data_IF_307001901939
#
_entry.id   IF_307001901939
#
_cell.length_a   1.000
_cell.length_b   1.000
_cell.length_c   1.000
_cell.angle_alpha   90.00
_cell.angle_beta   90.00
_cell.angle_gamma   90.00
#
_symmetry.space_group_name_H-M   'P 1'
#
loop_
_entity.id
_entity.type
_entity.pdbx_description
1 polymer ?
#
# COMPACT_ATOMS: atom_id res chain seq x y z
N UNK A 1 -4.75 -2.41 -33.98
CA UNK A 1 -4.57 -2.85 -33.16
C UNK A 1 -5.14 -3.65 -31.70
N UNK A 2 -4.82 -4.67 -31.59
CA UNK A 2 -5.92 -5.84 -30.82
C UNK A 2 -5.86 -5.02 -29.22
N UNK A 3 -7.40 -5.12 -29.23
CA UNK A 3 -8.00 -4.66 -27.75
C UNK A 3 -7.86 -6.27 -27.00
N UNK A 4 -7.04 -6.32 -26.23
CA UNK A 4 -6.87 -7.64 -25.19
C UNK A 4 -8.11 -7.69 -24.94
N UNK A 5 -8.96 -8.75 -24.92
CA UNK A 5 -10.21 -8.79 -24.84
C UNK A 5 -10.27 -9.90 -23.29
N UNK A 6 -10.54 -8.89 -22.68
CA UNK A 6 -10.42 -9.62 -20.80
C UNK A 6 -11.14 -10.39 -20.92
N UNK A 7 -12.06 -11.09 -21.46
CA UNK A 7 -12.73 -12.46 -21.13
C UNK A 7 -12.24 -13.52 -21.04
N UNK A 8 -10.76 -13.85 -21.17
CA UNK A 8 -9.87 -15.15 -21.02
C UNK A 8 -8.51 -15.22 -19.58
N UNK A 9 -8.45 -13.34 -19.72
CA UNK A 9 -7.50 -13.45 -18.70
C UNK A 9 -8.17 -13.80 -17.02
N UNK A 10 -6.89 -14.46 -16.42
CA UNK A 10 -7.34 -14.57 -14.87
C UNK A 10 -6.00 -14.33 -14.16
N UNK A 11 -6.66 -13.35 -13.17
CA UNK A 11 -5.53 -12.78 -11.95
C UNK A 11 -4.90 -14.07 -11.53
N UNK A 12 -3.98 -13.93 -10.44
CA UNK A 12 -3.48 -14.87 -9.75
C UNK A 12 -4.21 -15.34 -8.81
N UNK A 13 -4.24 -16.85 -8.78
CA UNK A 13 -5.16 -17.30 -8.31
C UNK A 13 -5.65 -16.97 -6.66
N UNK A 14 -4.73 -16.65 -6.05
CA UNK A 14 -4.86 -16.40 -5.15
C UNK A 14 -5.99 -14.61 -4.55
N UNK A 15 -5.44 -13.84 -5.64
CA UNK A 15 -6.26 -12.53 -5.77
C UNK A 15 -7.56 -13.05 -6.93
N UNK A 16 -7.50 -13.42 -7.32
CA UNK A 16 -8.43 -14.09 -8.30
C UNK A 16 -9.99 -14.28 -7.12
N UNK A 17 -9.16 -15.45 -6.26
CA UNK A 17 -10.09 -15.91 -5.08
C UNK A 17 -10.77 -14.56 -4.36
N UNK A 18 -10.39 -13.57 -4.20
CA UNK A 18 -10.52 -12.39 -3.50
C UNK A 18 -11.62 -11.90 -4.43
N UNK A 19 -10.95 -11.58 -5.87
CA UNK A 19 -12.53 -10.48 -6.52
C UNK A 19 -13.34 -11.82 -6.80
N UNK A 20 -13.39 -12.77 -6.92
CA UNK A 20 -14.90 -13.55 -7.04
C UNK A 20 -15.90 -13.35 -5.77
N UNK A 21 -15.33 -12.83 -5.27
CA UNK A 21 -15.94 -12.27 -3.71
C UNK A 21 -17.13 -11.33 -4.14
N UNK A 22 -16.80 -10.78 -5.04
CA UNK A 22 -17.47 -9.15 -5.60
C UNK A 22 -18.57 -9.41 -6.45
N UNK A 23 -19.91 -9.07 -5.79
CA UNK A 23 -21.34 -9.66 -6.51
C UNK A 23 -21.40 -8.23 -7.38
N UNK A 24 -20.90 -7.06 -8.00
CA UNK A 24 -20.78 -6.44 -9.02
C UNK A 24 -19.34 -6.38 -9.70
N UNK A 25 -19.25 -5.97 -10.96
CA UNK A 25 -18.18 -5.35 -11.61
C UNK A 25 -16.86 -4.47 -10.90
N UNK A 26 -17.55 -3.49 -9.94
CA UNK A 26 -17.50 -2.13 -9.31
C UNK A 26 -16.90 -2.80 -7.83
N UNK A 27 -17.42 -3.66 -7.44
CA UNK A 27 -17.20 -4.16 -6.24
C UNK A 27 -16.09 -5.20 -6.35
N UNK A 28 -15.66 -5.99 -7.52
CA UNK A 28 -14.34 -6.94 -8.08
C UNK A 28 -13.37 -6.06 -8.25
N UNK A 29 -13.53 -4.99 -8.69
CA UNK A 29 -12.56 -3.91 -8.87
C UNK A 29 -12.12 -3.13 -7.63
N UNK A 30 -12.66 -3.04 -6.40
CA UNK A 30 -12.28 -2.29 -5.19
C UNK A 30 -11.72 -3.39 -4.71
N UNK A 31 -12.05 -4.52 -4.77
CA UNK A 31 -11.33 -6.09 -4.38
C UNK A 31 -10.04 -5.79 -4.61
N UNK A 32 -9.78 -6.01 -5.99
CA UNK A 32 -8.56 -5.77 -6.67
C UNK A 32 -7.47 -5.09 -6.12
N UNK A 33 -7.97 -3.94 -5.92
CA UNK A 33 -7.49 -2.14 -5.93
C UNK A 33 -6.91 -2.38 -3.88
N UNK A 34 -8.14 -2.90 -3.39
CA UNK A 34 -8.06 -3.21 -2.05
C UNK A 34 -7.10 -4.34 -1.81
N UNK A 35 -6.99 -5.48 -2.29
CA UNK A 35 -6.19 -6.58 -2.16
C UNK A 35 -4.63 -6.02 -2.53
N UNK A 36 -4.25 -5.55 -3.80
CA UNK A 36 -3.70 -5.05 -4.23
C UNK A 36 -2.77 -4.34 -2.88
N UNK A 37 -2.97 -3.09 -2.66
CA UNK A 37 -3.07 -2.24 -1.35
C UNK A 37 -2.73 -2.90 -0.08
N UNK A 38 -3.29 -3.99 0.70
CA UNK A 38 -3.33 -4.71 1.72
C UNK A 38 -1.79 -5.44 1.51
N UNK A 39 -2.08 -6.48 0.51
CA UNK A 39 -0.78 -7.30 0.29
C UNK A 39 0.57 -6.51 0.13
N UNK A 40 0.66 -5.47 -0.58
CA UNK A 40 1.45 -4.34 -0.90
C UNK A 40 2.39 -3.90 0.28
N UNK A 41 1.50 -3.55 1.36
CA UNK A 41 1.76 -3.08 2.74
C UNK A 41 2.61 -3.89 3.18
N UNK A 42 2.44 -5.38 3.24
CA UNK A 42 3.18 -6.47 3.70
C UNK A 42 4.84 -6.69 3.25
N UNK A 43 4.70 -6.45 1.86
CA UNK A 43 5.91 -6.90 0.94
C UNK A 43 7.31 -5.65 1.15
N UNK A 44 6.77 -4.73 1.87
CA UNK A 44 8.02 -3.57 1.81
C UNK A 44 9.83 -3.64 1.23
N UNK A 45 10.20 -3.98 2.67
CA UNK A 45 11.56 -4.59 2.08
C UNK A 45 12.17 -5.44 1.46
N UNK A 46 11.52 -6.42 1.26
CA UNK A 46 11.25 -7.56 0.33
C UNK A 46 11.43 -7.39 -0.79
N UNK A 47 10.39 -6.98 -1.74
CA UNK A 47 10.09 -6.54 -2.79
C UNK A 47 10.37 -5.17 -3.39
N UNK A 48 11.60 -5.29 -4.20
CA UNK A 48 11.95 -3.75 -4.52
C UNK A 48 12.25 -3.32 -6.13
N UNK A 49 12.30 -2.45 -6.79
CA UNK A 49 11.89 -1.84 -7.95
C UNK A 49 13.13 -0.31 -8.41
N UNK A 50 13.57 -0.83 -9.45
CA UNK A 50 14.38 0.91 -9.73
C UNK A 50 13.13 1.38 -10.63
N UNK A 51 12.61 2.92 -10.07
CA UNK A 51 11.86 3.88 -11.17
C UNK A 51 12.10 4.74 -11.02
N UNK A 52 12.86 5.78 -11.84
CA UNK A 52 13.17 6.91 -12.19
C UNK A 52 14.49 6.81 -11.40
N UNK A 53 15.06 6.48 -11.52
CA UNK A 53 16.63 6.41 -11.05
C UNK A 53 16.44 6.40 -9.29
N UNK A 54 15.26 5.75 -9.07
CA UNK A 54 15.31 5.47 -7.27
C UNK A 54 14.36 3.90 -7.07
N UNK A 55 15.17 3.64 -6.16
CA UNK A 55 14.66 2.34 -5.48
C UNK A 55 12.94 2.76 -5.16
N UNK A 56 12.26 1.99 -5.71
CA UNK A 56 10.93 2.11 -5.27
C UNK A 56 9.94 0.70 -4.78
N UNK A 57 8.76 0.85 -3.92
CA UNK A 57 8.31 -0.17 -3.22
C UNK A 57 6.69 -0.50 -3.75
N UNK A 58 6.14 -2.17 -3.43
CA UNK A 58 4.97 -1.87 -4.15
C UNK A 58 3.85 -1.26 -2.58
N UNK A 59 3.90 -0.37 -1.93
CA UNK A 59 3.20 0.40 -1.35
C UNK A 59 2.12 1.56 -2.27
N UNK A 60 1.01 1.53 -1.94
CA UNK A 60 -0.05 1.92 -2.96
C UNK A 60 -1.31 2.81 -1.89
N UNK A 61 -1.72 4.27 -2.45
CA UNK A 61 -2.55 5.13 -1.48
C UNK A 61 -3.17 5.16 -2.33
N UNK A 62 -4.74 4.80 -2.16
CA UNK A 62 -5.91 4.27 -3.19
C UNK A 62 -7.12 5.05 -2.17
N UNK A 63 -7.91 5.45 -2.95
CA UNK A 63 -9.60 6.21 -2.62
C UNK A 63 -10.69 5.69 -2.73
N UNK A 64 -11.22 4.75 -2.88
CA UNK A 64 -12.38 4.07 -3.39
C UNK A 64 -13.50 5.32 -2.55
N UNK A 65 -14.34 6.11 -3.39
CA UNK A 65 -15.01 6.98 -3.64
C UNK A 65 -16.85 6.55 -3.92
N UNK A 66 -17.57 6.41 -3.51
CA UNK A 66 -19.12 6.03 -3.64
C UNK A 66 -20.31 6.48 -2.73
N UNK A 67 -21.21 6.98 -3.77
CA UNK A 67 -22.72 7.59 -2.79
C UNK A 67 -22.97 6.38 -1.92
N UNK A 68 -23.42 6.40 -0.64
CA UNK A 68 -24.15 5.91 0.21
C UNK A 68 -24.90 4.44 -1.01
N UNK A 69 -24.80 3.18 -0.10
CA UNK A 69 -25.81 2.05 -0.09
C UNK A 69 -24.69 1.71 -1.80
N UNK A 70 -23.67 1.52 -1.99
CA UNK A 70 -22.54 1.71 -3.38
C UNK A 70 -22.13 -0.08 -3.09
N UNK A 71 -22.01 -0.65 -2.16
CA UNK A 71 -21.43 -1.69 -1.61
C UNK A 71 -20.06 -1.38 -1.57
N UNK A 72 -19.52 -0.51 -1.61
CA UNK A 72 -18.06 -0.05 -0.71
C UNK A 72 -17.91 -1.02 0.72
N UNK A 73 -18.72 -1.01 1.32
CA UNK A 73 -18.35 -2.28 2.18
C UNK A 73 -17.22 -3.77 2.00
N UNK A 74 -17.44 -3.76 1.27
CA UNK A 74 -16.52 -5.09 0.89
C UNK A 74 -14.97 -4.98 1.21
N UNK A 75 -14.60 -3.42 0.85
CA UNK A 75 -13.66 -3.13 1.85
C UNK A 75 -12.92 -3.40 3.00
N UNK A 76 -14.19 -3.87 3.87
CA UNK A 76 -14.02 -4.18 5.09
C UNK A 76 -13.39 -6.04 5.19
N UNK A 77 -13.81 -6.56 4.16
CA UNK A 77 -13.11 -7.78 4.38
C UNK A 77 -11.78 -8.35 3.88
N UNK A 78 -11.33 -7.12 3.11
CA UNK A 78 -9.87 -7.22 2.43
C UNK A 78 -9.46 -6.74 3.63
N UNK A 79 -9.07 -5.99 4.79
CA UNK A 79 -8.58 -5.42 5.85
C UNK A 79 -8.40 -6.35 6.60
N UNK A 80 -9.08 -7.50 6.82
CA UNK A 80 -8.70 -8.61 7.31
C UNK A 80 -7.75 -9.35 7.17
N UNK A 81 -7.17 -9.56 5.69
CA UNK A 81 -5.88 -9.90 5.04
C UNK A 81 -4.82 -9.48 5.90
N UNK A 82 -4.70 -8.65 6.91
CA UNK A 82 -3.59 -7.68 7.33
C UNK A 82 -3.88 -8.07 8.46
N UNK A 83 -4.60 -8.38 9.44
CA UNK A 83 -5.15 -8.42 10.63
C UNK A 83 -4.34 -9.66 11.24
N UNK A 84 -4.02 -10.89 10.71
CA UNK A 84 -3.01 -12.12 11.26
C UNK A 84 -1.77 -11.35 11.88
N UNK A 85 -1.19 -10.26 10.71
CA UNK A 85 -0.09 -10.24 10.76
C UNK A 85 0.28 -9.04 11.78
N UNK A 86 -0.93 -7.96 11.59
CA UNK A 86 -0.82 -7.28 13.10
C UNK A 86 -1.12 -7.67 14.33
N UNK A 87 -1.93 -8.55 14.12
CA UNK A 87 -2.54 -9.20 15.40
C UNK A 87 -0.89 -9.82 16.11
N UNK A 88 -0.17 -10.41 15.35
CA UNK A 88 1.18 -11.37 15.83
C UNK A 88 2.03 -10.10 16.58
N UNK A 89 2.31 -9.02 15.73
CA UNK A 89 3.13 -8.07 16.31
C UNK A 89 2.78 -7.81 17.63
N UNK A 90 1.65 -7.42 17.75
CA UNK A 90 0.68 -7.11 19.03
C UNK A 90 0.78 -8.14 20.46
N UNK A 91 0.88 -9.21 19.76
CA UNK A 91 0.83 -10.07 20.80
C UNK A 91 2.42 -10.20 21.26
N UNK A 92 3.46 -10.02 19.90
CA UNK A 92 4.68 -9.88 20.56
C UNK A 92 5.09 -9.07 21.59
N UNK A 93 4.71 -7.50 21.24
CA UNK A 93 4.64 -6.43 22.48
C UNK A 93 3.94 -6.84 23.56
N UNK A 94 3.08 -7.63 23.64
CA UNK A 94 2.06 -7.66 24.76
C UNK A 94 3.01 -8.71 25.47
N UNK A 95 3.67 -9.78 25.05
CA UNK A 95 5.08 -10.65 25.82
C UNK A 95 5.81 -9.94 26.50
N UNK A 96 6.57 -8.76 25.51
CA UNK A 96 7.72 -7.56 25.75
C UNK A 96 7.34 -6.83 26.15
N UNK A 97 6.16 -6.58 27.02
CA UNK A 97 5.74 -5.25 27.85
C UNK A 97 5.54 -6.02 29.47
N UNK A 98 5.07 -7.47 29.29
CA UNK A 98 5.04 -8.09 30.36
C UNK A 98 6.15 -8.66 30.55
N UNK A 99 7.18 -8.54 30.51
CA UNK A 99 8.44 -8.85 30.95
C UNK A 99 9.29 -7.65 31.27
N UNK A 100 9.38 -6.32 30.34
CA UNK A 100 9.63 -5.17 30.93
C UNK A 100 9.23 -4.73 32.32
N UNK A 101 7.90 -5.07 32.24
CA UNK A 101 7.44 -4.40 33.55
C UNK A 101 8.31 -5.52 34.79
N UNK A 102 7.96 -6.53 34.64
CA UNK A 102 8.31 -7.27 36.33
C UNK A 102 9.91 -6.86 36.05
N UNK A 103 11.18 -6.97 35.08
CA UNK A 103 12.41 -6.07 35.19
C UNK A 103 12.04 -4.73 35.36
N UNK A 104 11.29 -3.59 35.33
CA UNK A 104 11.25 -2.31 36.15
C UNK A 104 10.96 -2.23 37.16
N UNK A 105 10.18 -2.85 37.56
CA UNK A 105 9.66 -3.27 38.90
C UNK A 105 10.97 -3.69 40.07
N UNK A 106 11.48 -5.05 39.23
CA UNK A 106 12.87 -5.58 40.15
C UNK A 106 13.66 -4.20 40.51
N UNK A 107 14.36 -3.70 38.86
CA UNK A 107 14.91 -2.60 38.72
C UNK A 107 14.67 -1.49 39.87
N UNK A 108 13.37 -0.61 40.08
CA UNK A 108 12.88 -0.31 40.77
C UNK A 108 13.18 -0.36 42.36
N UNK A 109 13.30 -1.46 42.56
CA UNK A 109 13.45 -1.87 44.23
C UNK A 109 15.15 -1.97 44.42
N UNK A 110 16.08 -1.77 44.08
CA UNK A 110 17.45 -2.18 43.39
C UNK A 110 18.30 -0.75 44.79
N UNK A 111 17.41 0.25 44.98
CA UNK A 111 18.40 1.20 45.79
C UNK A 111 19.68 1.93 45.04
N UNK A 112 20.65 1.83 45.50
CA UNK A 112 21.54 2.55 45.94
C UNK A 112 22.76 1.65 44.54
N UNK A 113 22.05 0.18 44.27
CA UNK A 113 22.89 -0.23 43.15
C UNK A 113 21.97 0.11 41.76
N UNK A 114 21.02 0.83 41.45
CA UNK A 114 20.57 1.52 40.22
C UNK A 114 21.66 2.40 39.64
N UNK A 115 22.61 2.69 40.72
CA UNK A 115 23.45 3.46 39.43
C UNK A 115 24.96 2.87 38.84
N UNK A 116 24.87 1.04 39.15
CA UNK A 116 25.64 0.50 38.59
C UNK A 116 24.49 -0.58 37.33
N UNK A 117 23.42 -0.64 37.10
CA UNK A 117 22.70 -1.58 36.60
C UNK A 117 21.59 -0.42 35.96
N UNK A 118 21.62 -0.93 34.26
CA UNK A 118 21.06 0.14 33.44
C UNK A 118 19.86 0.00 33.33
N UNK A 119 18.86 0.70 33.14
CA UNK A 119 17.56 0.45 33.31
C UNK A 119 16.63 -0.18 32.24
N UNK A 120 16.12 -1.33 32.07
CA UNK A 120 15.69 -1.73 31.63
C UNK A 120 14.74 -1.03 30.32
N UNK A 121 14.93 -0.84 29.14
CA UNK A 121 14.14 -0.16 27.93
C UNK A 121 12.74 -1.09 27.40
N UNK A 122 12.25 -0.22 27.59
CA UNK A 122 10.35 -0.08 27.25
C UNK A 122 10.59 -0.70 25.69
N UNK A 123 10.07 -1.81 25.27
CA UNK A 123 9.80 -1.92 24.20
C UNK A 123 8.84 -1.25 23.31
N UNK A 124 9.47 -0.93 21.94
CA UNK A 124 8.63 -0.63 21.07
C UNK A 124 7.33 -0.91 20.66
N UNK A 125 6.51 -0.10 20.61
CA UNK A 125 4.87 -0.98 20.02
C UNK A 125 5.12 -0.84 18.80
N UNK A 126 5.28 -2.10 17.56
CA UNK A 126 4.98 -2.41 16.98
C UNK A 126 3.49 -2.93 16.15
N UNK A 127 3.22 -2.02 14.84
CA UNK A 127 2.05 -2.90 14.56
C UNK A 127 1.51 -2.52 13.15
N UNK A 128 1.06 -3.28 12.62
CA UNK A 128 0.71 -2.82 10.42
C UNK A 128 -0.30 -2.07 10.72
N UNK A 129 -1.43 -2.34 11.58
CA UNK A 129 -2.84 -1.34 11.14
C UNK A 129 -2.29 0.00 11.89
N UNK A 130 -2.42 0.92 11.47
CA UNK A 130 -2.25 2.34 11.50
C UNK A 130 -4.01 2.79 11.80
N UNK A 131 -4.36 3.56 13.12
CA UNK A 131 -5.99 3.84 13.07
C UNK A 131 -6.13 5.18 12.47
N UNK A 132 -6.76 5.34 11.69
CA UNK A 132 -6.99 6.92 10.75
C UNK A 132 -7.24 8.12 11.30
N UNK A 133 -7.65 8.20 13.33
CA UNK A 133 -8.06 8.58 13.73
C UNK A 133 -6.70 9.55 13.95
N UNK A 134 -5.82 8.98 14.14
CA UNK A 134 -4.46 9.67 15.02
C UNK A 134 -3.90 10.93 14.31
N UNK A 135 -3.16 11.58 14.90
CA UNK A 135 -2.61 12.46 14.32
C UNK A 135 -1.29 12.03 13.40
N UNK A 136 -0.57 13.31 12.47
CA UNK A 136 0.29 12.97 11.63
C UNK A 136 1.87 12.96 12.48
N UNK A 137 1.84 13.22 13.91
CA UNK A 137 2.53 12.81 14.89
C UNK A 137 2.48 11.56 15.28
N UNK A 138 1.27 11.29 15.33
CA UNK A 138 1.14 9.71 16.11
C UNK A 138 1.49 8.46 14.95
N UNK A 139 1.00 8.73 13.92
CA UNK A 139 1.48 7.71 12.57
C UNK A 139 2.89 7.76 12.79
N UNK A 140 3.72 8.54 12.51
CA UNK A 140 5.06 8.83 12.04
C UNK A 140 5.72 8.28 13.36
N UNK A 141 5.12 8.12 14.91
CA UNK A 141 5.55 7.51 15.77
C UNK A 141 5.62 5.73 15.36
N UNK A 142 4.38 5.76 14.85
CA UNK A 142 4.10 4.04 14.81
C UNK A 142 4.43 3.70 13.63
N UNK A 143 4.76 4.00 12.78
CA UNK A 143 5.66 4.54 11.50
C UNK A 143 7.31 3.74 12.30
N UNK A 144 8.02 4.41 13.20
CA UNK A 144 9.26 4.81 13.56
C UNK A 144 9.45 3.42 14.60
N UNK A 145 8.43 3.30 15.40
CA UNK A 145 8.32 2.07 15.93
C UNK A 145 8.12 0.88 15.17
N UNK A 146 7.63 0.80 14.29
CA UNK A 146 6.85 -0.52 13.69
C UNK A 146 8.18 -1.00 12.30
N UNK A 147 9.30 0.13 12.64
CA UNK A 147 10.52 -0.62 11.54
C UNK A 147 9.96 0.24 10.06
N UNK A 148 9.04 1.56 10.32
CA UNK A 148 8.83 2.44 8.76
C UNK A 148 7.84 1.73 7.79
N UNK A 149 7.10 0.65 8.25
CA UNK A 149 6.26 0.12 8.11
C UNK A 149 4.28 0.12 8.69
N UNK A 150 3.97 0.91 7.75
CA UNK A 150 2.27 0.86 7.96
C UNK A 150 1.41 0.87 7.35
N UNK A 151 0.13 0.58 7.47
CA UNK A 151 -1.33 0.30 6.46
C UNK A 151 -2.17 1.12 7.41
N UNK A 152 -3.01 2.07 6.91
CA UNK A 152 -4.11 2.92 6.78
C UNK A 152 -4.87 2.32 6.21
N UNK A 153 -6.28 1.63 6.91
CA UNK A 153 -7.25 1.25 6.22
C UNK A 153 -8.43 1.18 6.82
N UNK A 154 -9.31 2.75 6.33
CA UNK A 154 -9.85 3.18 6.95
C UNK A 154 -11.52 2.95 5.65
N UNK A 155 -12.86 2.56 6.63
CA UNK A 155 -13.80 1.87 5.32
C UNK A 155 -14.82 3.60 5.50
N UNK A 156 -14.56 4.46 6.62
CA UNK A 156 -15.23 5.99 6.54
C UNK A 156 -13.80 6.68 6.42
N UNK A 157 -13.88 7.82 5.49
CA UNK A 157 -12.80 9.07 5.62
C UNK A 157 -13.28 10.01 6.57
N UNK A 158 -14.89 10.28 7.13
CA UNK A 158 -14.87 11.08 7.79
C UNK A 158 -14.24 10.63 9.47
N UNK A 159 -13.31 9.67 9.63
CA UNK A 159 -12.52 9.49 10.30
C UNK A 159 -11.45 10.25 10.05
N UNK A 160 -10.82 9.75 9.10
CA UNK A 160 -9.62 10.59 8.64
C UNK A 160 -9.69 11.95 8.55
N UNK A 161 -11.00 12.34 8.48
CA UNK A 161 -11.05 13.93 7.59
C UNK A 161 -11.17 14.75 9.06
N UNK A 162 -11.54 13.90 10.04
CA UNK A 162 -11.69 15.00 10.95
C UNK A 162 -10.11 14.83 12.06
N UNK A 163 -9.32 14.03 11.99
CA UNK A 163 -8.10 14.05 12.36
C UNK A 163 -7.31 15.39 11.19
N UNK A 164 -7.79 15.36 10.01
CA UNK A 164 -6.47 16.43 9.39
C UNK A 164 -7.06 17.80 9.42
N UNK A 165 -8.35 18.17 9.84
CA UNK A 165 -9.37 18.90 9.97
C UNK A 165 -8.15 19.64 11.45
N UNK A 166 -8.24 19.18 12.36
CA UNK A 166 -7.18 19.17 13.70
C UNK A 166 -5.88 19.29 13.32
N UNK A 167 -5.16 18.82 12.57
CA UNK A 167 -4.01 18.98 12.50
C UNK A 167 -2.99 19.71 11.65
N UNK A 168 -3.82 20.74 10.91
CA UNK A 168 -3.20 21.87 10.35
C UNK A 168 -2.31 21.64 8.83
N UNK A 169 -2.97 20.76 8.34
CA UNK A 169 -2.14 20.06 6.81
C UNK A 169 -0.92 19.13 7.06
N UNK A 170 -0.35 18.69 8.28
CA UNK A 170 0.80 17.88 8.69
C UNK A 170 0.53 16.31 7.85
N UNK A 171 -0.68 15.86 8.02
CA UNK A 171 -1.45 14.73 7.31
C UNK A 171 -1.03 14.56 5.55
N UNK A 172 -0.98 15.43 5.23
CA UNK A 172 -0.98 15.77 3.62
C UNK A 172 0.35 16.03 3.40
N UNK A 173 1.40 16.39 3.83
CA UNK A 173 3.01 16.45 3.68
C UNK A 173 3.46 14.94 4.22
N UNK A 174 2.98 14.29 4.90
CA UNK A 174 3.51 13.39 5.77
C UNK A 174 2.89 11.95 4.30
N UNK A 175 1.56 11.89 4.05
CA UNK A 175 0.94 11.02 2.82
C UNK A 175 2.23 11.44 1.71
N UNK A 176 2.33 12.55 1.13
CA UNK A 176 3.34 12.28 0.05
C UNK A 176 4.58 12.21 0.35
N UNK A 177 5.18 12.62 1.56
CA UNK A 177 6.48 11.57 1.69
C UNK A 177 6.52 10.34 1.70
N UNK A 178 5.26 9.77 2.45
CA UNK A 178 5.62 8.08 2.25
C UNK A 178 5.11 7.57 1.25
N UNK A 179 4.60 8.58 0.01
CA UNK A 179 4.38 7.66 -1.17
C UNK A 179 5.79 8.11 -2.03
N UNK A 180 6.32 8.43 -1.88
CA UNK A 180 7.66 8.57 -2.61
C UNK A 180 8.98 7.81 -1.81
N UNK A 181 8.49 7.28 -0.58
CA UNK A 181 9.34 7.05 -0.01
C UNK A 181 10.76 7.49 0.65
N UNK A 182 10.19 9.51 1.02
CA UNK A 182 11.34 10.01 1.90
C UNK A 182 11.27 9.39 3.24
N UNK A 183 12.05 10.37 3.86
CA UNK A 183 12.87 10.87 5.30
C UNK A 183 11.78 11.09 5.99
N UNK A 184 11.10 10.61 6.86
CA UNK A 184 10.66 11.32 8.30
C UNK A 184 11.36 11.40 9.03
N UNK A 185 11.55 12.92 9.77
CA UNK A 185 12.03 13.07 10.80
C UNK A 185 11.19 14.25 11.78
N UNK A 186 11.09 14.22 13.47
CA UNK A 186 10.55 14.81 14.26
C UNK A 186 11.48 15.68 15.53
N UNK A 187 11.63 16.23 16.01
CA UNK A 187 12.19 16.97 16.91
C UNK A 187 10.66 17.03 18.10
N UNK A 188 10.75 16.88 19.67
CA UNK A 188 10.30 17.14 20.46
C UNK A 188 11.18 18.00 21.35
N UNK A 189 10.79 19.24 21.17
CA UNK A 189 11.64 20.32 22.24
C UNK A 189 11.06 19.73 23.73
N UNK A 190 10.40 19.33 24.05
CA UNK A 190 9.66 19.42 25.49
C UNK A 190 10.49 17.87 26.35
N UNK A 191 10.98 17.20 25.45
CA UNK A 191 11.86 15.90 25.86
C UNK A 191 13.27 15.91 25.51
N UNK A 192 13.06 16.90 24.51
CA UNK A 192 14.41 16.62 23.55
C UNK A 192 14.72 15.69 22.68
N UNK A 193 13.90 15.09 22.58
CA UNK A 193 13.54 13.97 21.18
C UNK A 193 13.74 14.16 19.84
N UNK A 194 14.83 13.39 19.36
CA UNK A 194 14.83 13.30 17.92
C UNK A 194 14.86 11.94 17.46
N UNK A 195 13.89 12.14 16.45
CA UNK A 195 13.43 10.86 16.01
C UNK A 195 13.67 10.71 14.19
N UNK A 196 13.85 9.56 13.34
CA UNK A 196 14.20 9.77 12.07
C UNK A 196 13.97 8.06 11.78
N UNK A 197 13.42 8.24 10.39
CA UNK A 197 13.66 7.62 9.83
C UNK A 197 13.68 7.52 8.42
N UNK A 198 14.71 6.77 7.18
CA UNK A 198 15.16 7.37 6.63
C UNK A 198 14.49 7.09 4.90
N UNK A 199 14.01 6.05 5.58
CA UNK A 199 12.70 5.43 4.20
C UNK A 199 11.52 5.08 4.76
N UNK A 200 10.09 5.42 4.19
CA UNK A 200 8.39 4.93 4.48
C UNK A 200 8.26 3.76 3.57
N UNK A 201 7.65 3.27 4.51
CA UNK A 201 6.57 2.04 3.56
C UNK A 201 5.05 2.22 4.58
N UNK A 202 4.26 3.39 3.60
CA UNK A 202 2.89 3.20 3.86
C UNK A 202 2.41 3.23 3.25
N UNK A 203 1.37 1.98 3.38
CA UNK A 203 0.28 2.13 2.44
C UNK A 203 -1.16 2.64 3.09
N UNK A 204 -2.52 2.98 2.32
CA UNK A 204 -3.17 3.56 2.36
C UNK A 204 -4.32 3.26 1.74
N UNK A 205 -5.63 2.77 2.01
CA UNK A 205 -6.56 2.17 1.73
C UNK A 205 -8.13 3.14 2.61
N UNK A 206 -8.36 4.12 1.48
CA UNK A 206 -9.84 4.81 2.42
C UNK A 206 -10.76 4.58 1.34
N UNK A 207 -12.39 4.51 1.75
CA UNK A 207 -13.34 4.71 1.35
C UNK A 207 -13.99 5.87 1.58
N UNK A 208 -15.03 5.71 1.19
CA UNK A 208 -15.34 7.36 1.89
C UNK A 208 -16.45 8.04 0.58
N UNK A 209 -17.42 9.02 1.21
CA UNK A 209 -18.42 9.62 -0.09
C UNK A 209 -17.53 10.85 -0.63
N UNK A 210 -18.20 11.36 -2.06
CA UNK A 210 -17.49 12.50 -2.75
C UNK A 210 -17.47 13.86 -1.79
N UNK A 211 -18.59 13.91 -0.77
CA UNK A 211 -18.25 15.32 0.19
C UNK A 211 -16.99 15.02 0.90
N UNK A 212 -16.81 13.40 0.88
CA UNK A 212 -15.51 13.46 2.06
C UNK A 212 -14.31 13.66 1.69
N UNK A 213 -14.11 14.20 -0.17
CA UNK A 213 -12.66 13.91 -0.63
C UNK A 213 -12.10 15.78 -0.44
N UNK A 214 -13.12 16.50 -0.16
CA UNK A 214 -12.54 18.18 0.10
C UNK A 214 -11.53 18.17 1.49
N UNK A 215 -11.95 17.78 2.25
CA UNK A 215 -11.19 17.92 3.66
C UNK A 215 -10.03 17.54 3.42
N UNK A 216 -9.87 16.34 2.81
CA UNK A 216 -8.72 15.34 2.59
C UNK A 216 -7.71 16.32 1.61
N UNK A 217 -8.30 16.48 0.68
CA UNK A 217 -7.84 17.24 -1.01
C UNK A 217 -8.45 18.40 -1.12
N UNK A 218 -7.82 19.41 -0.61
CA UNK A 218 -8.77 20.41 -0.47
C UNK A 218 -8.64 21.29 -1.95
N UNK A 219 -7.54 20.91 -2.42
CA UNK A 219 -7.27 21.47 -4.00
C UNK A 219 -6.72 20.07 -4.47
N UNK A 220 -6.49 19.98 -6.04
CA UNK A 220 -5.58 19.65 -7.09
C UNK A 220 -4.35 19.87 -7.11
N UNK A 221 -4.01 21.08 -6.29
CA UNK A 221 -2.07 21.77 -5.89
C UNK A 221 -1.84 21.04 -5.40
N UNK A 222 -2.33 20.39 -4.30
CA UNK A 222 -1.76 19.88 -3.09
C UNK A 222 -0.49 19.22 -3.08
N UNK A 223 -0.67 18.68 -4.34
CA UNK A 223 -0.16 17.17 -4.40
C UNK A 223 0.07 15.63 -4.04
N UNK A 224 -0.95 15.76 -3.36
CA UNK A 224 -1.96 14.85 -2.62
C UNK A 224 -2.60 14.20 -3.49
N UNK A 225 -3.52 14.57 -4.45
CA UNK A 225 -4.37 14.20 -5.14
C UNK A 225 -3.96 13.54 -6.25
N UNK A 226 -2.76 14.17 -6.92
CA UNK A 226 -1.85 13.17 -7.89
C UNK A 226 -1.47 12.01 -7.41
N UNK A 227 -1.02 11.53 -6.25
CA UNK A 227 -0.70 10.44 -5.62
C UNK A 227 -1.56 9.12 -5.43
N UNK A 228 -3.02 9.97 -4.91
CA UNK A 228 -3.89 8.69 -4.55
C UNK A 228 -4.31 8.03 -6.03
N UNK A 229 -4.59 7.05 -5.87
CA UNK A 229 -5.49 6.35 -6.97
C UNK A 229 -6.49 6.32 -6.68
N UNK A 230 -7.74 7.12 -7.37
CA UNK A 230 -8.55 7.30 -7.25
C UNK A 230 -9.77 6.21 -7.91
N UNK A 231 -11.09 5.45 -7.54
CA UNK A 231 -11.58 4.77 -7.53
C UNK A 231 -13.35 4.87 -7.41
N UNK A 232 -14.19 5.62 -8.34
CA UNK A 232 -15.83 6.20 -8.49
C UNK A 232 -16.43 4.86 -8.02
N UNK A 233 -17.05 4.67 -7.23
CA UNK A 233 -18.17 3.24 -7.53
C UNK A 233 -19.73 3.97 -7.69
N UNK A 234 -20.19 3.67 -8.89
CA UNK A 234 -21.43 4.16 -9.03
C UNK A 234 -22.61 3.03 -7.92
N UNK A 235 -23.52 4.21 -7.71
CA UNK A 235 -24.50 3.82 -6.94
C UNK A 235 -25.52 2.45 -7.54
N UNK A 236 -25.74 1.48 -6.41
CA UNK A 236 -26.83 0.53 -6.69
C UNK A 236 -27.64 0.97 -6.80
N UNK A 237 -28.63 0.04 -8.17
CA UNK A 237 -29.83 0.48 -8.69
C UNK A 237 -30.86 -0.52 -7.97
N UNK A 238 -30.36 -1.49 -7.81
CA UNK A 238 -31.26 -2.28 -7.93
C UNK A 238 -31.13 -3.25 -6.21
N UNK A 239 -32.14 -3.42 -5.34
CA UNK A 239 -31.99 -4.53 -4.61
C UNK A 239 -31.18 -5.29 -4.79
N UNK A 240 -30.16 -6.04 -3.83
CA UNK A 240 -29.56 -7.28 -4.24
C UNK A 240 -29.73 -8.57 -3.13
N UNK A 241 -29.90 -9.59 -3.37
CA UNK A 241 -30.67 -10.30 -2.53
C UNK A 241 -29.73 -10.80 -1.27
N UNK A 242 -29.78 -10.72 -0.22
CA UNK A 242 -29.03 -10.71 1.15
C UNK A 242 -28.45 -12.35 1.35
N UNK A 243 -29.65 -13.02 0.93
CA UNK A 243 -29.65 -14.54 1.46
C UNK A 243 -29.21 -15.27 0.49
N UNK A 244 -28.30 -14.72 0.40
CA UNK A 244 -27.31 -16.14 -1.27
C UNK A 244 -27.03 -17.41 -0.57
N UNK A 245 -27.55 -18.37 -1.21
CA UNK A 245 -27.58 -19.82 -0.70
C UNK A 245 -25.90 -19.96 -0.43
N UNK A 246 -24.94 -18.86 -0.36
CA UNK A 246 -23.39 -19.49 -0.10
C UNK A 246 -23.29 -18.77 1.63
N UNK A 247 -23.54 -19.76 2.59
CA UNK A 247 -23.22 -19.72 3.75
C UNK A 247 -21.77 -19.51 4.24
N UNK A 248 -21.50 -18.36 3.63
CA UNK A 248 -20.09 -18.00 3.87
C UNK A 248 -19.82 -16.81 4.08
N UNK A 249 -19.07 -16.97 5.71
CA UNK A 249 -18.88 -15.84 6.08
C UNK A 249 -17.45 -15.18 5.78
N UNK A 250 -17.46 -14.02 5.14
CA UNK A 250 -16.43 -13.48 4.27
C UNK A 250 -15.10 -12.99 5.40
N UNK A 251 -15.69 -12.87 6.95
CA UNK A 251 -14.67 -12.01 7.41
C UNK A 251 -13.85 -13.35 8.15
N UNK A 252 -14.87 -14.19 8.00
CA UNK A 252 -13.43 -15.38 8.76
C UNK A 252 -12.50 -15.79 6.96
N UNK A 253 -13.69 -16.37 6.12
CA UNK A 253 -12.29 -16.77 4.85
C UNK A 253 -11.18 -15.60 4.38
N UNK A 254 -11.50 -14.28 4.57
CA UNK A 254 -10.30 -13.58 4.52
C UNK A 254 -9.09 -13.38 5.64
N UNK A 255 -9.60 -13.54 7.05
CA UNK A 255 -8.99 -14.03 8.13
C UNK A 255 -7.99 -15.25 7.67
N UNK A 256 -8.70 -16.34 7.31
CA UNK A 256 -7.76 -17.39 7.21
C UNK A 256 -6.98 -17.13 5.67
N UNK A 257 -7.30 -16.51 5.04
CA UNK A 257 -6.48 -16.37 3.82
C UNK A 257 -5.58 -15.36 4.20
N UNK A 258 -6.01 -14.05 5.06
CA UNK A 258 -4.48 -13.68 5.50
C UNK A 258 -3.38 -14.61 6.24
N UNK A 259 -4.06 -15.58 6.94
CA UNK A 259 -2.92 -16.00 8.07
C UNK A 259 -2.15 -17.40 6.58
N UNK A 260 -2.83 -17.70 6.34
CA UNK A 260 -1.93 -18.23 5.04
C UNK A 260 -0.54 -17.52 3.94
N UNK A 261 -1.18 -16.16 4.12
CA UNK A 261 -0.05 -15.36 3.20
C UNK A 261 0.56 -15.19 4.12
N UNK A 262 0.53 -14.73 5.90
CA UNK A 262 1.37 -14.46 6.48
C UNK A 262 2.49 -15.59 6.92
N UNK A 263 1.97 -16.97 7.05
CA UNK A 263 2.45 -18.26 6.84
C UNK A 263 3.68 -18.36 5.63
N UNK A 264 3.61 -17.67 4.35
CA UNK A 264 4.27 -17.64 3.04
C UNK A 264 5.25 -16.90 3.57
N UNK A 265 5.01 -15.42 3.73
CA UNK A 265 5.80 -14.13 3.62
C UNK A 265 6.60 -14.54 4.69
N UNK A 266 6.05 -14.72 6.13
CA UNK A 266 7.16 -15.25 6.86
C UNK A 266 8.06 -16.14 6.57
N UNK A 267 7.92 -17.46 5.86
CA UNK A 267 9.40 -18.26 5.63
C UNK A 267 9.88 -17.39 4.33
N UNK A 268 9.52 -17.07 3.17
CA UNK A 268 10.20 -16.02 2.63
C UNK A 268 10.81 -14.97 3.13
N UNK A 269 10.30 -14.04 4.10
CA UNK A 269 11.36 -13.21 4.58
C UNK A 269 12.26 -13.52 5.26
N UNK A 270 12.36 -14.83 6.27
CA UNK A 270 13.57 -15.54 7.00
C UNK A 270 14.62 -16.01 6.35
N UNK A 271 14.77 -16.29 4.93
CA UNK A 271 15.06 -16.90 4.17
C UNK A 271 16.07 -16.18 2.95
N UNK A 272 15.08 -15.10 2.33
CA UNK A 272 15.76 -14.10 1.18
C UNK A 272 14.96 -12.76 1.76
N UNK A 273 16.68 -11.78 1.55
CA UNK A 273 16.61 -10.75 1.91
C UNK A 273 16.05 -9.72 1.09
N UNK A 274 15.67 -9.58 -0.42
CA UNK A 274 15.34 -8.29 -1.52
C UNK A 274 14.76 -9.69 -2.39
N UNK A 275 13.37 -9.38 -3.41
CA UNK A 275 13.39 -9.44 -4.43
C UNK A 275 13.05 -8.33 -5.49
N UNK A 276 14.02 -8.30 -6.47
CA UNK A 276 14.04 -7.36 -6.95
C UNK A 276 13.40 -7.10 -8.75
N UNK A 277 12.20 -7.16 -8.77
CA UNK A 277 11.17 -6.35 -9.48
C UNK A 277 11.51 -6.17 -11.09
N UNK A 278 12.06 -6.59 -12.67
CA UNK A 278 12.39 -6.29 -13.29
C UNK A 278 11.56 -6.40 -14.65
N UNK A 279 11.48 -5.23 -15.22
CA UNK A 279 10.88 -5.36 -16.60
C UNK A 279 12.02 -5.56 -18.13
N UNK A 280 11.23 -6.77 -18.60
CA UNK A 280 11.82 -6.88 -19.89
C UNK A 280 12.16 -5.47 -20.80
N UNK A 281 12.92 -5.59 -21.91
CA UNK A 281 13.64 -4.37 -22.57
C UNK A 281 12.19 -3.82 -23.23
N UNK A 282 11.64 -4.69 -23.85
CA UNK A 282 9.86 -4.63 -24.70
C UNK A 282 8.95 -3.87 -23.54
N UNK A 283 8.46 -4.42 -22.92
CA UNK A 283 7.60 -4.22 -21.72
C UNK A 283 8.13 -2.96 -21.06
N UNK A 284 8.93 -2.32 -21.19
CA UNK A 284 9.96 -1.29 -20.84
C UNK A 284 9.40 0.02 -22.24
N UNK A 285 9.53 -0.34 -23.28
CA UNK A 285 9.25 0.79 -24.48
C UNK A 285 7.46 0.13 -24.71
N UNK A 286 6.19 -0.92 -24.63
CA UNK A 286 5.34 -1.13 -24.39
C UNK A 286 4.83 0.25 -23.56
N UNK A 287 5.48 0.17 -22.49
CA UNK A 287 5.09 1.15 -20.93
C UNK A 287 4.83 2.35 -21.10
N UNK A 288 6.35 2.97 -21.56
CA UNK A 288 7.13 4.20 -21.97
C UNK A 288 5.60 4.53 -23.17
N UNK A 289 5.49 3.72 -23.89
CA UNK A 289 4.96 4.29 -25.51
C UNK A 289 3.56 4.52 -24.84
N UNK A 290 2.82 3.78 -23.77
CA UNK A 290 1.80 4.10 -23.29
C UNK A 290 1.44 5.14 -22.76
N UNK A 291 2.51 4.77 -21.64
CA UNK A 291 2.29 6.19 -20.77
C UNK A 291 2.29 7.93 -21.46
N UNK A 292 3.39 7.90 -22.45
CA UNK A 292 3.44 9.09 -23.35
C UNK A 292 2.19 9.63 -23.96
N UNK A 293 1.17 8.35 -24.90
CA UNK A 293 0.19 8.95 -24.91
C UNK A 293 -0.77 9.22 -24.20
N UNK A 294 -0.69 8.68 -23.13
CA UNK A 294 -1.85 9.17 -22.27
C UNK A 294 -1.74 10.37 -21.57
N UNK A 295 -0.22 10.51 -21.53
CA UNK A 295 0.58 11.85 -20.48
C UNK A 295 0.49 12.86 -21.57
N UNK A 296 0.35 13.14 -22.83
CA UNK A 296 -0.04 13.85 -23.82
C UNK A 296 -1.34 14.30 -24.39
N UNK A 297 -2.24 13.10 -23.91
CA UNK A 297 -3.57 13.52 -23.86
C UNK A 297 -3.97 14.58 -22.56
N UNK A 298 -3.72 13.91 -21.54
CA UNK A 298 -3.61 14.63 -20.13
C UNK A 298 -3.32 16.54 -20.36
N UNK A 299 -2.29 16.26 -21.48
CA UNK A 299 -1.57 17.78 -21.08
C UNK A 299 -2.59 18.32 -21.89
N UNK A 300 -3.25 17.53 -22.73
CA UNK A 300 -3.97 18.35 -23.74
C UNK A 300 -5.42 18.97 -23.23
N UNK A 301 -5.78 17.89 -21.91
CA UNK A 301 -7.38 18.28 -22.30
C UNK A 301 -7.33 19.07 -20.97
N UNK A 302 -6.49 18.79 -19.96
CA UNK A 302 -6.15 18.95 -18.08
C UNK A 302 -5.33 19.84 -17.67
N UNK A 303 -4.06 19.85 -18.66
CA UNK A 303 -3.51 20.58 -18.35
C UNK A 303 -2.40 20.25 -17.15
N UNK A 304 -1.71 21.19 -16.25
CA UNK A 304 -0.26 20.48 -15.45
C UNK A 304 -1.15 19.71 -14.09
N UNK A 305 -2.34 20.07 -13.60
CA UNK A 305 -2.53 18.99 -12.79
C UNK A 305 -2.99 17.67 -13.36
N UNK A 306 -3.46 17.24 -14.59
CA UNK A 306 -3.24 15.79 -15.16
C UNK A 306 -1.86 14.83 -15.41
N UNK A 307 -1.26 16.20 -15.81
CA UNK A 307 0.32 15.33 -15.43
C UNK A 307 0.51 14.66 -14.18
N UNK A 308 1.00 15.43 -13.76
CA UNK A 308 1.10 15.33 -12.53
C UNK A 308 0.37 13.74 -12.20
N UNK A 309 -0.79 13.93 -12.09
CA UNK A 309 -1.74 12.74 -12.20
C UNK A 309 -1.21 11.52 -12.55
N UNK A 310 -1.06 11.69 -14.34
CA UNK A 310 -0.44 10.16 -15.07
C UNK A 310 0.84 9.65 -14.49
N UNK A 311 1.81 11.03 -13.95
CA UNK A 311 3.15 10.54 -13.82
C UNK A 311 2.69 9.79 -12.43
N UNK A 312 2.12 9.86 -11.88
CA UNK A 312 1.61 8.65 -10.08
C UNK A 312 1.10 7.92 -10.61
N UNK A 313 0.34 7.78 -11.57
CA UNK A 313 -0.84 6.57 -12.03
C UNK A 313 0.55 5.30 -13.05
N UNK A 314 1.25 5.92 -13.40
CA UNK A 314 2.43 5.21 -14.14
C UNK A 314 3.26 3.99 -13.11
N UNK A 315 3.74 5.24 -11.97
CA UNK A 315 3.94 4.55 -10.83
C UNK A 315 3.29 3.39 -9.82
N UNK A 316 2.11 3.68 -9.75
CA UNK A 316 0.87 3.24 -9.14
C UNK A 316 1.19 1.45 -9.69
N UNK A 317 1.22 1.92 -11.60
CA UNK A 317 0.61 0.69 -12.16
C UNK A 317 2.01 -0.19 -11.91
N UNK A 318 3.48 0.16 -11.68
CA UNK A 318 4.59 -0.57 -11.87
C UNK A 318 4.62 -1.20 -10.21
N UNK A 319 4.03 -0.39 -9.34
CA UNK A 319 4.28 -0.97 -7.64
C UNK A 319 3.05 -1.97 -8.38
N UNK A 320 1.88 -2.07 -8.64
CA UNK A 320 0.55 -3.11 -8.93
C UNK A 320 1.28 -4.37 -10.20
N UNK A 321 2.19 -3.80 -10.98
CA UNK A 321 2.70 -5.08 -11.48
C UNK A 321 3.75 -5.74 -10.64
N UNK A 322 4.15 -5.29 -9.69
CA UNK A 322 5.41 -6.18 -9.16
C UNK A 322 5.19 -7.01 -7.89
N UNK A 323 3.06 -6.34 -6.81
CA UNK A 323 2.65 -7.13 -6.52
C UNK A 323 1.86 -8.46 -7.55
N UNK A 324 1.22 -8.67 -8.58
CA UNK A 324 1.06 -9.40 -9.32
C UNK A 324 1.91 -10.15 -9.92
N UNK A 325 3.12 -9.86 -10.06
CA UNK A 325 4.09 -10.46 -10.60
C UNK A 325 4.78 -11.86 -9.53
N UNK A 326 4.91 -11.36 -8.26
CA UNK A 326 4.94 -12.35 -7.08
C UNK A 326 4.20 -12.91 -6.45
N UNK A 327 2.72 -12.42 -6.70
CA UNK A 327 1.50 -13.57 -6.49
C UNK A 327 1.75 -14.49 -7.50
N UNK A 328 1.60 -14.19 -8.33
CA UNK A 328 2.34 -15.36 -9.54
C UNK A 328 2.66 -16.10 -9.45
N UNK A 329 4.30 -15.64 -9.21
CA UNK A 329 5.41 -16.26 -8.77
C UNK A 329 5.02 -17.84 -7.40
N UNK A 330 3.92 -17.12 -6.44
CA UNK A 330 3.51 -17.76 -5.78
C UNK A 330 2.58 -18.61 -5.56
N UNK A 331 2.21 -18.91 -6.56
CA UNK A 331 0.72 -19.46 -6.79
C UNK A 331 0.83 -20.74 -6.34
N UNK A 332 1.97 -21.46 -6.48
CA UNK A 332 2.09 -22.95 -5.80
C UNK A 332 1.78 -23.26 -4.34
N UNK A 333 2.37 -21.75 -3.79
CA UNK A 333 2.10 -21.77 -2.14
C UNK A 333 1.26 -21.47 -1.76
N UNK A 334 -0.42 -20.28 -2.43
CA UNK A 334 -1.17 -19.55 -1.86
C UNK A 334 -2.46 -20.63 -2.26
N UNK A 335 -3.40 -20.02 -1.12
CA UNK A 335 -4.32 -20.28 -1.56
C UNK A 335 -5.17 -20.23 -3.12
N UNK A 336 -5.90 -21.39 -3.43
CA UNK A 336 -6.51 -21.26 -4.86
C UNK A 336 -5.55 -21.72 -6.17
N UNK A 337 -3.98 -22.53 -5.84
CA UNK A 337 -3.36 -22.95 -6.19
C UNK A 337 -3.47 -24.48 -6.29
N UNK A 338 -2.77 -25.06 -6.93
CA UNK A 338 -2.33 -26.74 -6.91
C UNK A 338 -1.15 -26.57 -6.11
N UNK A 339 -1.79 -26.46 -4.34
CA UNK A 339 -0.77 -27.15 -3.13
C UNK A 339 0.02 -28.56 -3.27
N UNK A 340 0.89 -28.49 -3.51
CA UNK A 340 2.22 -29.56 -3.72
C UNK A 340 2.20 -30.35 -1.87
N UNK A 341 1.20 -30.99 -1.55
CA UNK A 341 1.04 -31.54 0.02
C UNK A 341 2.02 -32.09 1.21
N UNK A 342 3.15 -31.51 0.53
CA UNK A 342 4.52 -31.71 1.37
C UNK A 342 5.11 -30.02 2.42
N UNK A 343 4.77 -30.94 3.68
CA UNK A 343 5.83 -29.34 4.76
C UNK A 343 6.64 -29.03 3.83
N UNK A 344 6.99 -27.89 3.58
CA UNK A 344 7.94 -26.91 2.99
C UNK A 344 9.28 -26.86 3.76
N UNK A 345 10.22 -28.13 3.71
CA UNK A 345 11.23 -28.14 4.60
C UNK A 345 12.58 -26.69 4.01
N UNK A 346 12.55 -26.49 2.72
CA UNK A 346 13.06 -25.42 2.66
C UNK A 346 12.85 -24.47 1.40
N UNK A 347 12.04 -23.65 1.72
CA UNK A 347 11.43 -22.35 1.38
C UNK A 347 12.14 -21.60 -0.28
N UNK A 348 13.77 -21.92 0.19
CA UNK A 348 15.07 -21.09 -0.96
C UNK A 348 14.68 -22.61 -2.02
N UNK A 349 14.84 -23.72 -2.19
CA UNK A 349 14.28 -24.68 -2.81
C UNK A 349 12.95 -24.53 -3.93
N UNK A 350 11.82 -24.59 -2.93
CA UNK A 350 10.58 -24.17 -3.68
C UNK A 350 10.90 -22.76 -4.42
N UNK A 351 11.48 -21.40 -4.02
CA UNK A 351 11.18 -20.23 -4.58
C UNK A 351 11.98 -20.53 -6.01
N UNK A 352 13.05 -21.27 -5.93
CA UNK A 352 13.85 -21.29 -7.26
C UNK A 352 13.30 -21.72 -8.22
N UNK A 353 12.01 -22.93 -8.09
CA UNK A 353 11.57 -23.70 -8.92
C UNK A 353 10.08 -22.67 -8.99
N UNK A 354 10.03 -21.79 -8.47
CA UNK A 354 8.77 -20.81 -8.76
C UNK A 354 8.77 -19.87 -9.95
N UNK A 355 7.57 -19.95 -10.86
CA UNK A 355 8.02 -19.16 -12.31
C UNK A 355 7.73 -17.64 -11.96
N UNK A 356 9.10 -16.95 -12.85
CA UNK A 356 9.85 -15.91 -13.12
C UNK A 356 10.23 -15.45 -11.76
N UNK A 357 10.72 -16.17 -10.81
CA UNK A 357 11.57 -15.83 -9.75
C UNK A 357 13.29 -16.35 -9.90
N UNK A 358 14.25 -15.69 -10.06
CA UNK A 358 15.52 -16.47 -10.46
C UNK A 358 16.64 -15.53 -9.76
N UNK A 359 17.35 -16.51 -9.57
CA UNK A 359 18.46 -16.29 -8.60
C UNK A 359 19.51 -14.65 -9.00
N UNK A 360 19.48 -14.41 -8.12
CA UNK A 360 20.46 -12.49 -8.51
C UNK A 360 21.88 -13.03 -9.05
N UNK A 361 22.19 -14.16 -8.36
CA UNK A 361 23.96 -14.26 -8.10
C UNK A 361 23.92 -16.09 -8.37
N UNK A 362 24.89 -16.68 -8.60
CA UNK A 362 24.51 -17.96 -8.61
C UNK A 362 24.95 -18.77 -6.96
N UNK A 363 24.10 -19.62 -6.57
CA UNK A 363 23.87 -19.36 -5.41
C UNK A 363 24.64 -21.37 -5.50
N UNK A 364 26.09 -21.49 -4.77
CA UNK A 364 26.26 -22.59 -4.76
C UNK A 364 25.60 -23.42 -3.47
N UNK A 365 25.11 -24.66 -3.60
CA UNK A 365 24.03 -25.43 -2.40
C UNK A 365 24.39 -25.10 -1.35
N UNK A 366 25.91 -25.12 -1.45
CA UNK A 366 26.64 -25.10 -0.37
C UNK A 366 26.38 -23.80 0.57
N UNK A 367 26.42 -22.93 0.39
CA UNK A 367 26.16 -21.38 0.35
C UNK A 367 24.59 -21.43 1.31
N UNK A 368 23.54 -22.15 0.74
CA UNK A 368 22.17 -22.11 1.47
C UNK A 368 22.19 -22.70 3.30
N UNK A 369 23.59 -23.91 3.06
CA UNK A 369 23.50 -24.29 4.15
C UNK A 369 24.41 -23.09 5.21
N UNK A 370 25.22 -22.34 4.52
CA UNK A 370 26.04 -21.15 5.60
C UNK A 370 25.47 -20.08 5.83
N UNK A 371 23.85 -19.92 5.59
CA UNK A 371 22.63 -18.89 5.99
C UNK A 371 23.06 -17.26 5.43
N UNK A 372 23.83 -17.49 4.43
CA UNK A 372 23.26 -16.15 3.26
C UNK A 372 22.04 -16.57 2.55
N UNK A 373 22.07 -15.14 2.70
CA UNK A 373 20.47 -14.67 2.42
C UNK A 373 20.07 -14.45 0.90
N UNK A 374 19.31 -15.26 -0.18
CA UNK A 374 20.04 -14.65 -0.93
C UNK A 374 18.78 -13.78 -1.72
N UNK A 375 19.76 -13.13 -3.21
CA UNK A 375 18.34 -11.85 -3.54
C UNK A 375 18.01 -12.89 -4.76
N UNK A 376 16.71 -12.53 -5.24
CA UNK A 376 16.07 -12.67 -6.34
C UNK A 376 15.60 -12.03 -7.19
N UNK A 377 15.90 -12.01 -8.74
CA UNK A 377 14.80 -11.28 -9.61
C UNK A 377 13.79 -11.42 -9.85
N UNK A 378 12.33 -11.04 -9.97
CA UNK A 378 11.30 -11.26 -10.37
C UNK A 378 11.09 -10.65 -11.58
N UNK A 379 10.39 -11.12 -13.16
CA UNK A 379 9.93 -10.69 -13.87
C UNK A 379 8.25 -11.16 -13.96
N UNK A 380 7.66 -10.21 -14.55
CA UNK A 380 6.55 -10.40 -14.94
C UNK A 380 5.96 -11.08 -16.16
N UNK A 381 4.87 -11.87 -16.22
CA UNK A 381 4.35 -12.82 -17.32
C UNK A 381 3.58 -11.61 -18.58
N UNK A 382 3.76 -11.83 -19.47
CA UNK A 382 3.41 -10.99 -20.36
C UNK A 382 1.64 -10.15 -20.30
N UNK A 383 1.22 -11.66 -20.26
CA UNK A 383 -1.05 -11.35 -19.85
C UNK A 383 -0.99 -10.49 -18.48
N UNK A 384 -0.14 -10.95 -17.57
CA UNK A 384 -0.01 -10.29 -16.18
C UNK A 384 0.23 -9.09 -16.31
N UNK A 385 1.45 -8.62 -16.85
CA UNK A 385 1.96 -6.87 -17.58
C UNK A 385 0.91 -6.31 -18.50
N UNK A 386 -0.25 -6.99 -19.64
CA UNK A 386 -1.18 -6.29 -20.39
C UNK A 386 -2.19 -6.26 -19.31
N UNK A 387 -2.27 -7.30 -18.54
CA UNK A 387 -4.14 -6.61 -17.99
C UNK A 387 -3.44 -5.70 -16.75
N UNK A 388 -2.91 -6.23 -16.37
CA UNK A 388 -2.10 -4.17 -15.38
C UNK A 388 -1.85 -3.36 -15.94
N UNK A 389 -1.54 -3.19 -17.56
CA UNK A 389 -1.75 -2.01 -18.00
C UNK A 389 -3.14 -1.51 -18.27
N UNK A 390 -3.66 -2.20 -18.95
CA UNK A 390 -5.48 -2.49 -18.77
C UNK A 390 -5.92 -1.50 -18.01
N UNK A 391 -5.48 -1.34 -16.87
CA UNK A 391 -5.77 -0.49 -15.55
C UNK A 391 -6.13 0.97 -15.99
N UNK A 392 -4.85 1.58 -16.62
CA UNK A 392 -4.39 2.68 -17.07
C UNK A 392 -5.61 3.56 -16.92
N UNK A 393 -6.07 3.33 -18.49
CA UNK A 393 -7.46 3.96 -18.95
C UNK A 393 -8.40 3.96 -17.83
N UNK A 394 -9.02 3.08 -17.02
CA UNK A 394 -10.20 2.99 -15.70
C UNK A 394 -9.54 4.19 -14.81
N UNK A 395 -8.59 4.00 -14.45
CA UNK A 395 -7.82 4.64 -13.50
C UNK A 395 -7.35 6.23 -13.56
N UNK A 396 -7.66 6.67 -15.01
CA UNK A 396 -7.16 7.83 -15.42
C UNK A 396 -8.22 8.65 -15.17
N UNK A 397 -9.55 7.66 -15.69
CA UNK A 397 -11.06 7.87 -15.93
C UNK A 397 -11.44 9.02 -14.33
N UNK A 398 -11.15 7.93 -13.43
CA UNK A 398 -11.49 8.00 -12.29
C UNK A 398 -11.09 9.53 -11.73
N UNK A 399 -9.27 9.32 -12.13
CA UNK A 399 -8.55 10.37 -11.34
C UNK A 399 -9.20 11.98 -12.19
N UNK A 400 -9.88 11.73 -13.45
CA UNK A 400 -10.78 13.13 -13.97
C UNK A 400 -12.06 13.22 -13.14
N UNK A 401 -12.77 12.50 -12.96
CA UNK A 401 -13.88 12.60 -12.62
C UNK A 401 -13.84 13.26 -11.44
N UNK A 402 -12.52 12.61 -10.17
CA UNK A 402 -12.54 13.52 -8.97
C UNK A 402 -11.74 14.44 -9.11
N UNK A 403 -10.91 14.94 -10.14
CA UNK A 403 -10.51 16.54 -10.22
C UNK A 403 -11.85 17.24 -10.40
N UNK A 404 -12.62 16.53 -11.44
CA UNK A 404 -14.46 17.59 -11.78
C UNK A 404 -14.65 18.24 -10.08
N UNK A 405 -14.78 17.36 -9.34
CA UNK A 405 -15.80 17.20 -8.16
C UNK A 405 -14.90 18.39 -6.81
N UNK A 406 -13.64 18.39 -7.34
CA UNK A 406 -12.80 19.27 -6.14
C UNK A 406 -12.78 21.14 -7.00
N UNK A 407 -12.67 21.84 -6.05
CA UNK A 407 -12.77 23.43 -6.24
C UNK A 407 -11.71 23.94 -7.15
N UNK A 408 -12.17 24.40 -8.02
CA UNK A 408 -11.07 25.03 -9.16
C UNK A 408 -10.14 25.76 -8.31
N UNK A 409 -8.87 25.97 -8.53
CA UNK A 409 -8.07 26.53 -8.34
C UNK A 409 -8.20 27.96 -8.09
N UNK A 410 -7.77 28.81 -7.36
CA UNK A 410 -8.28 30.26 -7.43
C UNK A 410 -6.95 30.62 -8.86
N UNK A 411 -7.21 31.56 -9.73
CA UNK A 411 -6.78 31.50 -10.75
C UNK A 411 -5.69 32.67 -10.35
N UNK A 412 -4.40 32.03 -10.08
CA UNK A 412 -2.94 32.86 -10.02
C UNK A 412 -3.14 34.39 -10.84
N UNK A 413 -4.13 34.64 -12.03
CA UNK A 413 -4.09 35.63 -12.21
C UNK A 413 -4.58 37.09 -11.34
N UNK A 414 -4.79 36.73 -10.78
CA UNK A 414 -5.66 37.86 -9.70
C UNK A 414 -4.60 38.29 -8.31
N UNK A 415 -3.63 37.87 -8.51
CA UNK A 415 -2.22 38.20 -7.63
C UNK A 415 -1.44 39.11 -8.13
N UNK A 416 -1.37 39.32 -9.59
CA UNK A 416 -0.14 40.55 -10.17
C UNK A 416 -1.21 41.69 -10.94
N UNK A 417 -2.89 41.99 -10.32
CA UNK A 417 -3.43 43.40 -10.65
C UNK A 417 -3.63 43.96 -9.70
N UNK A 418 -2.93 44.05 -8.27
CA UNK A 418 -2.84 44.75 -7.44
C UNK A 418 -1.76 45.88 -7.16
N UNK A 419 -1.88 47.00 -7.44
CA UNK A 419 -0.93 48.04 -7.81
C UNK A 419 -0.03 47.92 -6.38
N UNK A 420 1.39 48.00 -6.66
CA UNK A 420 2.11 48.20 -5.29
C UNK A 420 2.01 49.60 -4.62
N UNK A 421 2.01 48.97 -3.43
CA UNK A 421 2.23 50.46 -2.65
C UNK A 421 3.26 51.47 -2.72
N UNK A 422 4.00 51.38 -3.86
CA UNK A 422 4.50 52.55 -4.39
C UNK A 422 4.50 52.83 -5.33
N UNK A 423 2.90 52.80 -6.43
CA UNK A 423 2.38 53.35 -7.15
C UNK A 423 1.80 54.30 -7.00
N UNK A 424 1.83 54.83 -5.62
CA UNK A 424 0.56 55.94 -5.40
C UNK A 424 1.72 56.72 -4.14
N UNK A 425 2.41 57.59 -5.78
CA UNK A 425 3.27 58.83 -4.86
C UNK A 425 3.23 59.62 -5.95
#
# INVERSE_FOLDING_TARGET
GDVYKRQDYRWPAFLQGIIDCGNSPAQRDILLLGAATVLGSTLNKLVSFVYGRKHKYPCLQVFVTAPPASGKGALTWVRRLAEPIHNALLDTYREKIKTYRMEKTKWDTLGKEKANTPEPEQPQLKMLLIAGDNTGTGIQENLMDSGSVGLICETEADTVSTAIGGDHGHWSDLLRKCFDHDRLAYNRRTNHEYRECNVTFLCVLLSGTPAQIKPLIPSAENGLFSRQLFYYMPAIEEWEDQFNEADTDYDSRFLEWGAQWKEVLDAITASVSNINMKLTHEQKEIFNFHFARVFGRASAIHGNQMKSAVTRIAINIFRIISIIALLRSLESLLPGGERSGEPQENIVRTLLNCPGLTPSAHIPQENIADGIVPQFNLSIRTDDFYAVLALVEPLYRHACHILSLLPAGTPTCLLYTSPSPRDCS
#
